data_IF_217008885738
#
_entry.id   IF_217008885738
#
_cell.length_a   1.000
_cell.length_b   1.000
_cell.length_c   1.000
_cell.angle_alpha   90.00
_cell.angle_beta   90.00
_cell.angle_gamma   90.00
#
_symmetry.space_group_name_H-M   'P 1'
#
loop_
_entity.id
_entity.type
_entity.pdbx_description
1 polymer ?
#
# COMPACT_ATOMS: atom_id res chain seq x y z
N UNK A 1 -3.23 1.61 17.56
CA UNK A 1 -4.54 1.31 16.72
C UNK A 1 -4.41 -0.79 16.31
N UNK A 2 -5.74 -1.01 15.98
CA UNK A 2 -5.96 -1.89 15.70
C UNK A 2 -5.25 -2.43 14.26
N UNK A 3 -4.36 -3.79 14.13
CA UNK A 3 -3.88 -3.69 12.80
C UNK A 3 -5.26 -4.04 11.46
N UNK A 4 -5.49 -3.45 10.59
CA UNK A 4 -6.19 -3.59 9.84
C UNK A 4 -5.95 -3.62 8.41
N UNK A 5 -5.96 -4.44 7.64
CA UNK A 5 -6.34 -4.39 6.48
C UNK A 5 -7.85 -4.20 5.58
N UNK A 6 -7.95 -3.21 5.06
CA UNK A 6 -9.17 -2.50 4.81
C UNK A 6 -10.19 -2.75 6.14
N UNK A 7 -11.03 -3.35 6.16
CA UNK A 7 -12.15 -3.68 6.94
C UNK A 7 -11.61 -4.86 7.97
N UNK A 8 -10.55 -5.80 7.35
CA UNK A 8 -10.72 -7.37 8.08
C UNK A 8 -9.40 -6.15 9.28
N UNK A 9 -9.71 -7.12 10.65
CA UNK A 9 -8.84 -6.77 11.60
C UNK A 9 -7.94 -7.79 11.53
N UNK A 10 -6.84 -7.98 11.28
CA UNK A 10 -5.71 -9.10 11.25
C UNK A 10 -5.39 -9.33 12.70
N UNK A 11 -5.44 -8.30 13.60
CA UNK A 11 -5.09 -8.02 14.70
C UNK A 11 -5.53 -6.92 15.82
N UNK A 12 -6.67 -7.51 16.71
CA UNK A 12 -7.52 -6.16 17.61
C UNK A 12 -6.49 -5.41 18.04
N UNK A 13 -6.83 -4.32 18.63
CA UNK A 13 -6.31 -3.35 19.68
C UNK A 13 -6.10 -4.13 20.59
N UNK A 14 -6.86 -5.11 21.19
CA UNK A 14 -7.36 -5.56 22.62
C UNK A 14 -6.22 -6.32 22.59
N UNK A 15 -5.67 -7.45 21.62
CA UNK A 15 -4.44 -8.23 21.71
C UNK A 15 -3.53 -7.14 21.36
N UNK A 16 -3.23 -6.39 20.45
CA UNK A 16 -1.98 -5.42 20.40
C UNK A 16 -1.26 -4.57 22.00
N UNK A 17 -2.58 -4.40 22.92
CA UNK A 17 -1.93 -3.58 24.01
C UNK A 17 -2.32 -4.46 24.99
N UNK A 18 -2.60 -5.87 25.31
CA UNK A 18 -2.45 -6.87 26.11
C UNK A 18 -0.71 -7.09 27.03
N UNK A 19 -0.81 -6.66 28.41
CA UNK A 19 0.04 -6.72 29.34
C UNK A 19 1.48 -5.44 28.39
N UNK A 20 0.70 -4.34 27.74
CA UNK A 20 1.76 -3.06 27.47
C UNK A 20 1.32 -2.03 28.26
N UNK A 21 2.07 -0.98 29.30
CA UNK A 21 1.99 -0.08 29.91
C UNK A 21 1.55 1.04 28.89
N UNK A 22 0.58 1.71 29.72
CA UNK A 22 -0.09 2.82 28.76
C UNK A 22 0.68 4.02 29.09
N UNK A 23 0.37 4.97 28.69
CA UNK A 23 1.25 6.47 28.90
C UNK A 23 0.37 6.94 29.41
N UNK A 24 -0.78 7.47 29.23
CA UNK A 24 -1.71 8.92 29.57
C UNK A 24 -2.75 7.64 30.02
N UNK A 25 -3.38 8.40 30.88
CA UNK A 25 -4.95 8.37 31.49
C UNK A 25 -5.53 7.93 30.48
N UNK A 26 -6.72 6.57 30.39
CA UNK A 26 -7.15 6.23 29.63
C UNK A 26 -8.82 6.66 30.31
N UNK A 27 -9.36 7.65 29.70
CA UNK A 27 -10.66 8.07 30.40
C UNK A 27 -12.12 7.66 29.68
N UNK A 28 -13.11 6.49 30.04
CA UNK A 28 -14.35 6.65 29.31
C UNK A 28 -15.10 7.82 30.09
N UNK A 29 -16.36 8.03 29.28
CA UNK A 29 -17.45 8.60 29.50
C UNK A 29 -17.25 9.70 31.23
N UNK A 30 -15.85 10.39 31.27
CA UNK A 30 -15.39 10.72 32.25
C UNK A 30 -15.08 10.09 34.08
N UNK A 31 -14.76 8.73 33.48
CA UNK A 31 -13.93 8.18 34.23
C UNK A 31 -12.98 8.09 34.13
N UNK A 32 -11.76 7.72 34.87
CA UNK A 32 -10.50 7.19 34.50
C UNK A 32 -10.51 5.82 34.17
N UNK A 33 -10.61 4.92 33.49
CA UNK A 33 -10.53 3.65 33.64
C UNK A 33 -9.27 3.10 33.89
N UNK A 34 -8.27 3.30 33.38
CA UNK A 34 -6.77 2.99 33.42
C UNK A 34 -5.78 4.14 33.54
N UNK A 35 -4.83 3.83 34.78
CA UNK A 35 -4.04 5.46 35.05
C UNK A 35 -2.84 5.46 34.53
N UNK A 36 -2.35 6.27 33.81
CA UNK A 36 -0.88 6.64 33.50
C UNK A 36 0.27 5.19 33.99
N UNK A 37 0.68 4.95 33.45
CA UNK A 37 2.14 3.95 34.15
C UNK A 37 1.36 2.03 34.54
N UNK A 38 0.84 2.24 34.57
CA UNK A 38 -0.02 1.29 35.10
C UNK A 38 -0.07 -0.03 33.41
N UNK A 39 -0.03 -1.25 34.06
CA UNK A 39 -0.10 -1.90 32.80
C UNK A 39 -1.06 -3.04 32.54
N UNK A 40 -1.84 -2.66 31.64
CA UNK A 40 -2.90 -3.28 30.81
C UNK A 40 -2.92 -4.34 31.09
N UNK A 41 -4.17 -4.88 31.89
CA UNK A 41 -4.79 -6.38 32.16
C UNK A 41 -5.82 -6.68 30.97
N UNK A 42 -5.80 -8.09 30.99
CA UNK A 42 -6.84 -8.60 30.02
C UNK A 42 -8.16 -8.22 30.36
N UNK A 43 -8.88 -7.62 31.59
CA UNK A 43 -10.46 -7.25 31.75
C UNK A 43 -10.08 -5.33 31.02
N UNK A 44 -8.91 -4.75 31.54
CA UNK A 44 -8.66 -3.69 31.29
C UNK A 44 -8.34 -3.36 29.43
N UNK A 45 -8.17 -4.08 28.93
CA UNK A 45 -7.81 -4.75 27.26
C UNK A 45 -9.29 -4.64 26.84
N UNK A 46 -9.90 -5.42 27.15
CA UNK A 46 -11.21 -5.92 26.91
C UNK A 46 -12.34 -4.10 26.92
N UNK A 47 -11.81 -3.57 28.10
CA UNK A 47 -12.95 -2.55 27.70
C UNK A 47 -12.50 -1.19 27.32
N UNK A 48 -10.97 -1.24 27.26
CA UNK A 48 -10.49 -0.61 25.95
C UNK A 48 -10.65 -0.56 24.34
N UNK A 49 -11.25 -2.20 24.61
CA UNK A 49 -11.84 -2.26 22.96
C UNK A 49 -13.02 -1.51 22.95
N UNK A 50 -13.93 -2.19 23.71
CA UNK A 50 -15.03 -1.85 23.49
C UNK A 50 -15.53 -0.56 23.74
N UNK A 51 -15.10 0.42 24.35
CA UNK A 51 -14.97 1.93 24.26
C UNK A 51 -14.90 2.26 22.65
N UNK A 52 -14.13 1.62 21.84
CA UNK A 52 -14.38 2.03 20.99
C UNK A 52 -13.07 2.88 20.00
N UNK A 53 -12.23 2.78 21.34
CA UNK A 53 -10.97 4.01 20.65
C UNK A 53 -10.47 3.35 19.31
N UNK A 54 -9.76 4.13 18.69
CA UNK A 54 -8.86 4.18 17.63
C UNK A 54 -7.75 3.92 17.30
N UNK A 55 -7.30 4.88 18.54
CA UNK A 55 -5.84 5.02 18.77
C UNK A 55 -5.15 4.87 20.19
N UNK A 56 -4.71 4.17 20.98
CA UNK A 56 -4.27 4.42 22.42
C UNK A 56 -2.33 4.42 22.40
N UNK A 57 -1.86 5.58 23.39
CA UNK A 57 -0.39 5.93 23.19
C UNK A 57 -0.04 4.54 24.51
N UNK A 58 0.73 3.35 24.13
CA UNK A 58 1.71 2.49 25.28
C UNK A 58 3.26 3.50 25.02
N UNK A 59 3.47 2.39 26.13
CA UNK A 59 5.05 2.50 26.06
C UNK A 59 5.82 1.25 25.20
N UNK A 60 6.91 1.28 24.70
CA UNK A 60 7.77 0.57 23.95
C UNK A 60 9.14 0.75 24.28
N UNK A 61 9.45 -0.60 23.85
CA UNK A 61 10.91 -1.09 24.39
C UNK A 61 11.82 -0.13 23.37
N UNK A 62 11.65 0.60 22.10
CA UNK A 62 12.55 1.29 21.31
C UNK A 62 12.55 2.87 22.01
N UNK A 63 11.40 2.78 22.58
CA UNK A 63 11.31 4.60 23.40
C UNK A 63 12.06 4.33 24.88
N UNK A 64 12.94 3.42 25.16
CA UNK A 64 13.33 3.06 26.48
C UNK A 64 14.92 3.93 26.66
N UNK A 65 14.22 4.97 27.34
CA UNK A 65 15.64 6.00 27.55
C UNK A 65 16.68 4.87 28.37
N UNK A 66 16.41 3.74 29.11
CA UNK A 66 17.94 2.88 29.90
C UNK A 66 19.49 2.98 29.15
N UNK A 67 20.26 3.21 29.25
CA UNK A 67 21.51 3.30 28.62
C UNK A 67 21.53 1.71 28.05
N UNK A 68 21.35 0.65 29.48
CA UNK A 68 21.81 -0.63 29.25
C UNK A 68 20.86 -1.46 29.40
N UNK A 69 20.08 -2.29 28.66
CA UNK A 69 18.64 -2.63 29.06
C UNK A 69 17.54 -2.18 29.21
N UNK A 70 16.29 -2.68 29.41
CA UNK A 70 14.91 -1.94 29.48
C UNK A 70 14.44 -2.00 30.12
N UNK A 71 13.82 -0.72 31.05
CA UNK A 71 13.26 -1.05 32.17
C UNK A 71 11.57 -2.04 31.97
N UNK A 72 11.30 -2.43 33.17
CA UNK A 72 10.60 -3.48 33.25
C UNK A 72 9.09 -2.87 32.46
N UNK A 73 8.66 -1.39 33.14
CA UNK A 73 7.26 -0.97 31.97
C UNK A 73 7.26 -0.64 30.60
N UNK A 74 8.63 -0.50 30.23
CA UNK A 74 8.86 -0.72 28.45
C UNK A 74 8.62 -1.94 27.84
N UNK A 75 8.99 -3.04 28.94
CA UNK A 75 8.71 -4.46 28.10
C UNK A 75 6.98 -4.52 28.31
N UNK A 76 6.32 -4.43 29.76
CA UNK A 76 5.16 -4.83 30.08
C UNK A 76 5.33 -6.57 30.70
N UNK A 77 4.11 -6.76 30.52
CA UNK A 77 3.99 -8.52 30.84
C UNK A 77 5.21 -9.53 30.50
N UNK A 78 5.18 -10.39 31.13
CA UNK A 78 5.89 -11.86 30.29
C UNK A 78 4.95 -12.44 30.19
N UNK A 79 4.63 -12.47 29.40
CA UNK A 79 3.49 -13.31 28.32
C UNK A 79 2.79 -14.89 28.78
N UNK A 80 4.01 -15.41 29.74
CA UNK A 80 3.92 -16.80 30.14
C UNK A 80 3.27 -16.75 31.13
N UNK A 81 3.76 -15.67 31.86
CA UNK A 81 3.22 -15.77 33.57
C UNK A 81 2.02 -14.68 33.79
N UNK A 82 1.64 -14.36 32.71
CA UNK A 82 0.60 -12.69 33.07
C UNK A 82 0.46 -11.68 34.05
N UNK A 83 2.15 -11.62 34.04
CA UNK A 83 3.09 -10.63 35.30
C UNK A 83 3.60 -9.53 34.81
N UNK A 84 4.18 -8.70 35.29
CA UNK A 84 4.96 -7.56 35.19
C UNK A 84 6.29 -8.46 34.87
N UNK A 85 6.82 -8.08 34.06
CA UNK A 85 8.60 -8.79 33.89
C UNK A 85 9.00 -9.14 34.85
N UNK A 86 9.81 -9.16 35.66
CA UNK A 86 10.92 -9.84 36.81
C UNK A 86 11.78 -8.94 36.62
N UNK A 87 12.72 -8.16 37.50
CA UNK A 87 13.99 -7.30 37.27
C UNK A 87 15.29 -9.00 36.76
N UNK A 88 15.70 -8.44 35.90
CA UNK A 88 16.63 -9.68 35.62
C UNK A 88 16.45 -10.40 34.43
N UNK A 89 14.59 -10.87 34.15
CA UNK A 89 14.61 -11.42 32.77
C UNK A 89 15.21 -10.63 31.61
N UNK A 90 15.80 -11.72 31.09
CA UNK A 90 16.65 -11.71 29.77
C UNK A 90 15.60 -11.47 28.34
N UNK A 91 14.99 -10.75 28.68
CA UNK A 91 14.01 -10.20 27.19
C UNK A 91 14.57 -10.66 25.91
N UNK A 92 15.87 -9.77 25.78
CA UNK A 92 16.27 -9.76 23.94
C UNK A 92 16.83 -11.22 23.71
N UNK A 93 16.48 -12.33 24.72
CA UNK A 93 16.91 -13.46 24.23
C UNK A 93 16.15 -14.46 24.27
N UNK A 94 14.94 -14.42 24.74
CA UNK A 94 13.42 -14.68 24.55
C UNK A 94 12.74 -14.09 23.57
N UNK A 95 13.05 -12.66 22.99
CA UNK A 95 11.83 -12.28 21.38
C UNK A 95 13.18 -12.72 20.38
N UNK A 96 14.49 -12.74 20.59
CA UNK A 96 15.21 -13.60 19.30
C UNK A 96 14.62 -14.90 19.44
N UNK A 97 14.36 -15.90 20.42
CA UNK A 97 13.59 -17.16 20.50
C UNK A 97 12.01 -17.12 19.61
N UNK A 98 11.51 -16.54 20.51
CA UNK A 98 9.95 -16.22 19.74
C UNK A 98 9.99 -15.81 18.13
N UNK A 99 10.90 -15.34 17.81
CA UNK A 99 10.91 -14.74 16.16
C UNK A 99 11.79 -16.38 15.23
N UNK A 100 12.83 -16.88 15.92
CA UNK A 100 13.43 -17.79 14.96
C UNK A 100 13.26 -19.33 15.06
N UNK A 101 12.73 -19.73 16.31
CA UNK A 101 12.12 -20.91 16.30
C UNK A 101 10.83 -20.85 15.72
N UNK A 102 9.80 -20.08 15.56
CA UNK A 102 8.49 -20.33 14.22
C UNK A 102 9.10 -20.37 13.20
N UNK A 103 9.71 -19.17 12.85
CA UNK A 103 10.54 -18.91 11.10
C UNK A 103 10.61 -20.49 10.81
N UNK A 104 11.85 -20.78 11.33
CA UNK A 104 12.95 -22.21 11.32
C UNK A 104 11.56 -23.28 10.82
N UNK A 105 10.82 -23.25 11.70
CA UNK A 105 9.75 -24.04 12.02
C UNK A 105 8.80 -23.95 10.38
N UNK A 106 8.37 -23.01 10.86
CA UNK A 106 7.47 -22.73 9.57
C UNK A 106 8.04 -22.93 8.00
N UNK A 107 9.44 -22.46 7.79
CA UNK A 107 10.00 -22.89 6.53
C UNK A 107 10.08 -24.33 6.07
N UNK A 108 10.85 -25.05 7.47
CA UNK A 108 10.50 -26.81 7.09
C UNK A 108 9.27 -26.92 7.09
N UNK A 109 8.07 -26.68 8.14
CA UNK A 109 7.15 -27.67 7.30
C UNK A 109 6.42 -26.91 5.98
N UNK A 110 6.96 -25.87 5.44
CA UNK A 110 6.37 -25.31 3.99
C UNK A 110 6.82 -25.92 2.86
N UNK A 111 8.01 -26.27 2.81
CA UNK A 111 8.82 -27.23 1.99
C UNK A 111 7.66 -28.55 1.52
N UNK A 112 7.67 -29.42 2.98
CA UNK A 112 7.05 -30.50 3.42
C UNK A 112 5.88 -30.66 2.68
N UNK A 113 5.27 -29.64 2.73
CA UNK A 113 4.00 -29.48 2.12
C UNK A 113 4.11 -29.26 0.33
N UNK A 114 4.82 -29.02 -0.12
CA UNK A 114 5.02 -28.45 -1.70
C UNK A 114 4.61 -29.36 -2.56
N UNK A 115 3.81 -30.18 -2.86
CA UNK A 115 2.79 -31.46 -3.60
C UNK A 115 1.55 -31.08 -3.78
N UNK A 116 1.32 -29.94 -2.64
CA UNK A 116 -0.27 -29.37 -2.87
C UNK A 116 -0.29 -27.80 -3.10
N UNK A 117 -0.11 -27.44 -3.72
CA UNK A 117 -0.45 -26.01 -4.29
C UNK A 117 -1.97 -25.12 -3.37
N UNK A 118 -2.13 -25.15 -2.30
CA UNK A 118 -3.44 -24.59 -1.76
C UNK A 118 -3.03 -22.50 -2.13
N UNK A 119 -3.24 -22.39 -3.41
CA UNK A 119 -3.51 -20.76 -3.53
C UNK A 119 -3.86 -20.46 -2.22
N UNK A 120 -3.46 -20.18 -1.47
CA UNK A 120 -4.89 -18.72 -0.11
C UNK A 120 -5.27 -17.77 -1.46
N UNK A 121 -6.65 -17.88 -2.26
CA UNK A 121 -7.39 -16.75 -2.37
C UNK A 121 -7.26 -16.02 -2.09
N UNK A 122 -6.09 -14.84 -2.44
CA UNK A 122 -6.73 -12.87 -2.16
C UNK A 122 -7.54 -12.71 -2.39
N UNK A 123 -8.51 -12.37 -1.49
CA UNK A 123 -10.01 -11.32 -1.65
C UNK A 123 -9.48 -10.64 -2.79
N UNK A 124 -11.00 -10.60 -3.78
CA UNK A 124 -10.73 -9.33 -4.81
C UNK A 124 -11.96 -8.77 -4.69
N UNK A 125 -12.76 -8.75 -3.54
CA UNK A 125 -13.96 -7.87 -3.33
C UNK A 125 -13.80 -7.05 -1.78
N UNK A 126 -13.86 -5.55 -2.04
CA UNK A 126 -14.15 -4.59 -0.43
C UNK A 126 -16.28 -5.40 -0.14
N UNK A 127 -16.37 -6.27 0.73
CA UNK A 127 -17.47 -5.90 1.66
C UNK A 127 -17.63 -4.93 2.88
N UNK A 128 -18.87 -4.32 3.04
CA UNK A 128 -18.87 -3.74 4.48
C UNK A 128 -19.85 -4.58 5.28
N UNK A 129 -19.18 -4.00 6.80
CA UNK A 129 -19.76 -5.47 7.75
C UNK A 129 -20.98 -4.24 8.32
N UNK A 130 -21.05 -3.08 8.29
CA UNK A 130 -22.55 -2.21 8.63
C UNK A 130 -23.39 -1.24 7.54
N UNK A 131 -24.66 -1.64 7.92
CA UNK A 131 -25.19 -0.51 7.06
C UNK A 131 -24.92 1.10 7.53
N UNK A 132 -24.78 1.92 6.66
CA UNK A 132 -24.57 3.45 7.01
C UNK A 132 -25.00 3.84 4.78
N UNK A 133 -24.54 5.34 4.97
CA UNK A 133 -24.75 6.18 3.47
C UNK A 133 -23.11 6.34 3.54
N UNK A 134 -23.09 5.94 1.44
CA UNK A 134 -21.33 5.69 1.55
C UNK A 134 -21.17 7.40 1.14
N UNK A 135 -19.99 7.84 1.07
CA UNK A 135 -19.02 9.22 1.17
C UNK A 135 -17.73 8.67 0.78
N UNK A 136 -17.87 9.39 -0.58
CA UNK A 136 -16.61 9.51 -1.15
C UNK A 136 -15.41 10.70 -0.35
N UNK A 137 -14.40 10.54 -0.97
CA UNK A 137 -13.54 11.61 -0.11
C UNK A 137 -13.30 12.61 -1.42
N UNK A 138 -13.19 14.19 -1.02
CA UNK A 138 -12.92 15.07 -2.01
C UNK A 138 -11.95 14.93 -3.43
N UNK A 139 -10.97 14.11 -3.65
CA UNK A 139 -10.43 13.67 -4.41
C UNK A 139 -10.72 12.67 -5.39
N UNK A 140 -12.16 12.37 -5.05
CA UNK A 140 -12.42 10.94 -5.70
C UNK A 140 -13.02 11.82 -7.36
N UNK A 141 -12.90 10.65 -8.68
CA UNK A 141 -12.84 10.91 -9.44
C UNK A 141 -13.28 9.09 -10.55
N UNK A 142 -14.01 9.12 -10.81
CA UNK A 142 -14.16 7.80 -11.72
C UNK A 142 -14.87 8.47 -12.99
N UNK A 143 -14.80 7.05 -14.00
CA UNK A 143 -14.90 6.96 -15.06
C UNK A 143 -15.86 5.33 -15.49
N UNK A 144 -17.01 6.03 -16.62
CA UNK A 144 -18.37 4.57 -16.70
C UNK A 144 -16.94 4.08 -18.23
N UNK A 145 -16.93 3.74 -18.27
CA UNK A 145 -16.01 2.47 -19.09
C UNK A 145 -16.85 1.03 -19.91
N UNK A 146 -16.76 0.17 -20.73
CA UNK A 146 -16.65 -0.72 -20.90
C UNK A 146 -15.42 -1.86 -20.23
N UNK A 147 -15.75 -3.03 -19.89
CA UNK A 147 -15.04 -4.15 -19.59
C UNK A 147 -14.46 -4.65 -20.63
N UNK A 148 -13.52 -5.52 -20.61
CA UNK A 148 -13.15 -6.57 -22.00
C UNK A 148 -14.44 -7.38 -21.93
N UNK A 149 -15.14 -7.59 -21.23
CA UNK A 149 -16.43 -8.27 -21.58
C UNK A 149 -17.64 -7.53 -22.10
N UNK A 150 -17.60 -6.23 -22.43
CA UNK A 150 -18.21 -5.39 -22.81
C UNK A 150 -19.35 -5.10 -21.96
N UNK A 151 -19.16 -5.08 -20.38
CA UNK A 151 -20.17 -4.89 -19.51
C UNK A 151 -19.93 -3.49 -18.96
N UNK A 152 -20.70 -2.95 -18.66
CA UNK A 152 -20.49 -1.32 -18.33
C UNK A 152 -20.07 -1.29 -16.88
N UNK A 153 -18.76 -0.97 -16.82
CA UNK A 153 -18.58 -0.73 -15.22
C UNK A 153 -18.03 1.04 -15.13
N UNK A 154 -18.45 1.20 -13.64
CA UNK A 154 -17.44 2.28 -12.75
C UNK A 154 -16.45 2.15 -12.51
N UNK A 155 -15.26 2.64 -12.97
CA UNK A 155 -13.34 2.40 -12.83
C UNK A 155 -13.24 3.48 -12.09
N UNK A 156 -12.42 3.84 -10.76
CA UNK A 156 -12.21 4.79 -9.94
C UNK A 156 -10.68 5.21 -10.30
N UNK A 157 -10.40 6.71 -10.64
CA UNK A 157 -9.41 7.07 -11.78
C UNK A 157 -8.53 7.85 -10.53
N UNK A 158 -8.88 7.75 -9.50
CA UNK A 158 -7.51 8.57 -8.51
C UNK A 158 -7.10 7.70 -7.61
N UNK A 159 -5.79 7.93 -7.42
CA UNK A 159 -4.82 6.70 -6.78
C UNK A 159 -5.38 7.67 -5.05
N UNK A 160 -5.22 7.06 -4.44
CA UNK A 160 -5.72 7.26 -2.75
C UNK A 160 -6.93 7.68 -2.62
N UNK A 161 -7.96 7.37 -3.37
CA UNK A 161 -9.19 7.91 -2.59
C UNK A 161 -9.75 7.27 -1.41
N UNK A 162 -10.75 7.77 -0.52
CA UNK A 162 -11.63 7.03 0.34
C UNK A 162 -12.70 7.00 0.18
N UNK A 163 -13.28 5.52 0.39
CA UNK A 163 -14.66 5.42 0.72
C UNK A 163 -15.11 5.61 2.19
N UNK A 164 -16.30 6.52 2.72
CA UNK A 164 -16.56 6.33 4.30
C UNK A 164 -17.81 6.41 4.05
N UNK A 165 -18.40 5.57 5.04
CA UNK A 165 -19.63 4.69 5.67
C UNK A 165 -19.79 5.24 6.96
N UNK A 166 -20.86 6.19 7.03
CA UNK A 166 -21.15 7.27 7.85
C UNK A 166 -22.71 6.57 8.51
N UNK A 167 -22.81 6.18 9.83
CA UNK A 167 -24.18 6.32 10.39
C UNK A 167 -25.20 6.77 10.67
N UNK A 168 -26.16 6.56 10.23
CA UNK A 168 -27.20 8.04 10.73
C UNK A 168 -27.30 8.06 12.46
N UNK A 169 -26.37 7.35 13.49
CA UNK A 169 -26.78 7.69 14.64
C UNK A 169 -25.16 7.48 15.64
N UNK A 170 -24.30 7.27 14.87
CA UNK A 170 -23.21 7.04 15.52
C UNK A 170 -21.77 8.06 15.37
N UNK A 171 -20.98 8.37 15.79
CA UNK A 171 -20.11 9.26 15.08
C UNK A 171 -18.73 8.39 14.27
N UNK A 172 -19.21 6.86 14.87
CA UNK A 172 -18.64 5.45 14.14
C UNK A 172 -18.36 5.70 12.28
N UNK A 173 -17.52 6.10 11.82
CA UNK A 173 -17.06 6.00 10.10
C UNK A 173 -15.72 4.69 10.08
N UNK A 174 -16.44 3.88 8.92
CA UNK A 174 -15.45 2.55 8.61
C UNK A 174 -15.17 3.83 7.51
N UNK A 175 -13.85 3.85 6.99
CA UNK A 175 -12.77 4.45 5.99
C UNK A 175 -11.72 3.33 5.65
N UNK A 176 -12.26 3.07 4.39
CA UNK A 176 -11.77 2.05 2.91
C UNK A 176 -10.96 2.78 2.30
N UNK A 177 -9.92 2.33 1.88
CA UNK A 177 -8.77 2.67 0.57
C UNK A 177 -9.52 2.29 -0.68
N UNK A 178 -9.69 3.07 -1.64
CA UNK A 178 -10.18 2.34 -2.87
C UNK A 178 -8.73 2.29 -3.67
N UNK A 179 -8.42 1.36 -4.11
CA UNK A 179 -7.40 1.41 -4.92
C UNK A 179 -7.93 2.03 -6.59
N UNK A 180 -6.65 2.49 -7.25
CA UNK A 180 -7.05 2.82 -8.49
C UNK A 180 -7.33 1.93 -9.74
N UNK A 181 -8.01 1.95 -10.23
CA UNK A 181 -8.78 0.92 -11.00
C UNK A 181 -9.77 0.14 -10.52
N UNK A 182 -9.69 0.35 -9.41
CA UNK A 182 -11.56 -0.81 -8.89
C UNK A 182 -12.39 -0.41 -9.44
N UNK A 183 -13.34 -1.62 -9.50
CA UNK A 183 -14.82 -1.38 -10.12
C UNK A 183 -15.40 -1.14 -9.25
N UNK A 184 -15.93 0.26 -9.04
CA UNK A 184 -17.03 0.65 -8.02
C UNK A 184 -18.27 0.13 -8.57
N UNK A 185 -18.96 -0.08 -7.27
CA UNK A 185 -20.38 -0.94 -7.15
C UNK A 185 -21.56 -0.35 -6.61
N UNK A 186 -21.17 0.77 -6.06
CA UNK A 186 -22.09 1.26 -5.12
C UNK A 186 -21.98 3.12 -5.66
N UNK A 187 -22.56 3.79 -5.06
CA UNK A 187 -22.78 5.05 -5.83
C UNK A 187 -22.81 6.35 -4.17
N UNK A 188 -22.24 7.66 -4.66
CA UNK A 188 -22.76 8.60 -3.53
C UNK A 188 -23.81 8.68 -2.71
N UNK A 189 -23.66 8.61 -1.55
CA UNK A 189 -25.26 9.40 -1.03
C UNK A 189 -25.95 7.53 -1.15
N UNK A 190 -25.41 6.74 -1.43
CA UNK A 190 -26.03 5.38 -1.82
C UNK A 190 -26.51 4.45 -0.13
N UNK A 191 -27.63 3.96 0.56
CA UNK A 191 -27.38 3.39 1.89
C UNK A 191 -27.41 1.96 1.68
N UNK A 192 -26.37 1.38 2.20
CA UNK A 192 -25.28 0.46 1.75
C UNK A 192 -25.84 -0.80 3.34
N UNK A 193 -26.48 -1.88 3.18
CA UNK A 193 -26.74 -2.94 4.20
C UNK A 193 -25.31 -3.25 4.66
N UNK A 194 -25.38 -4.42 5.72
CA UNK A 194 -23.52 -5.46 5.64
C UNK A 194 -24.10 -6.11 5.04
N UNK A 195 -22.98 -6.63 4.64
CA UNK A 195 -22.61 -7.30 3.01
C UNK A 195 -22.71 -7.44 1.99
N UNK A 196 -22.88 -6.32 1.44
CA UNK A 196 -22.69 -5.17 0.20
C UNK A 196 -21.17 -5.22 -0.08
N UNK A 197 -21.50 -5.52 -1.61
CA UNK A 197 -20.01 -5.21 -1.93
C UNK A 197 -19.56 -3.97 -2.11
N UNK A 198 -18.49 -3.19 -2.02
CA UNK A 198 -18.35 -2.01 -2.20
C UNK A 198 -18.09 -1.49 -3.62
N UNK A 199 -16.69 -2.20 -4.12
CA UNK A 199 -15.96 -2.31 -5.04
C UNK A 199 -15.02 -3.43 -5.37
N UNK A 200 -14.55 -3.73 -6.55
CA UNK A 200 -14.14 -5.36 -6.61
C UNK A 200 -12.62 -4.58 -7.54
N UNK A 201 -11.78 -5.21 -7.26
CA UNK A 201 -9.91 -5.15 -8.18
C UNK A 201 -9.51 -6.49 -8.00
N UNK A 202 -8.41 -6.54 -9.05
CA UNK A 202 -7.45 -7.40 -9.28
C UNK A 202 -6.68 -7.28 -8.65
N UNK A 203 -5.85 -8.36 -7.78
CA UNK A 203 -5.36 -8.37 -6.48
C UNK A 203 -3.57 -8.79 -7.17
N UNK A 204 -4.01 -9.37 -8.55
CA UNK A 204 -2.76 -9.72 -9.06
C UNK A 204 -2.15 -8.85 -10.15
N UNK A 205 -2.89 -7.81 -10.43
CA UNK A 205 -2.53 -7.16 -11.88
C UNK A 205 -2.85 -5.54 -11.45
N UNK A 206 -2.10 -4.34 -11.43
CA UNK A 206 -1.72 -3.17 -11.57
C UNK A 206 -2.73 -2.73 -12.83
N UNK A 207 -3.19 -1.94 -13.06
CA UNK A 207 -3.67 -1.25 -14.34
C UNK A 207 -3.50 -0.01 -14.84
N UNK A 208 -3.41 0.39 -15.79
CA UNK A 208 -3.40 2.00 -16.56
C UNK A 208 -4.18 2.21 -17.50
N UNK A 209 -5.12 3.22 -16.55
CA UNK A 209 -6.85 3.68 -17.31
C UNK A 209 -6.32 4.85 -18.95
N UNK A 210 -7.12 4.52 -19.28
CA UNK A 210 -7.52 6.14 -20.60
C UNK A 210 -7.97 7.13 -19.29
N UNK A 211 -6.83 8.36 -19.29
CA UNK A 211 -7.59 9.76 -18.72
C UNK A 211 -8.92 10.60 -19.35
N UNK A 212 -8.70 10.09 -21.07
CA UNK A 212 -10.00 10.80 -21.59
C UNK A 212 -9.89 9.74 -22.99
N UNK A 213 -10.82 10.39 -23.60
CA UNK A 213 -11.24 9.61 -24.73
C UNK A 213 -10.67 10.05 -25.67
N UNK A 214 -10.46 9.07 -26.68
CA UNK A 214 -9.47 9.08 -28.19
C UNK A 214 -8.87 8.12 -28.53
N UNK A 215 -7.93 8.59 -29.81
CA UNK A 215 -7.09 7.63 -30.42
C UNK A 215 -6.15 7.14 -29.72
N UNK A 216 -5.76 6.28 -29.98
CA UNK A 216 -4.58 5.42 -28.26
C UNK A 216 -3.45 5.53 -29.97
N UNK A 217 -2.06 6.19 -30.02
CA UNK A 217 -0.79 6.19 -30.35
C UNK A 217 0.28 5.67 -29.90
N UNK A 218 0.71 4.25 -30.35
CA UNK A 218 2.12 3.67 -29.69
C UNK A 218 3.48 5.00 -29.92
N UNK A 219 4.44 5.01 -29.11
CA UNK A 219 5.77 5.69 -29.71
C UNK A 219 6.96 4.57 -28.94
N UNK A 220 7.83 4.45 -29.17
CA UNK A 220 9.22 3.95 -29.33
C UNK A 220 8.69 2.33 -29.00
N UNK A 221 7.32 2.14 -29.70
CA UNK A 221 7.68 0.57 -29.82
C UNK A 221 7.94 0.18 -31.22
N UNK A 222 9.16 -1.10 -30.73
CA UNK A 222 9.76 -1.36 -31.87
C UNK A 222 9.78 -3.02 -31.27
N UNK A 223 9.45 -3.88 -32.17
CA UNK A 223 9.76 -5.01 -31.84
C UNK A 223 11.26 -5.67 -31.55
N UNK A 224 11.02 -7.08 -30.77
CA UNK A 224 12.59 -7.67 -30.26
C UNK A 224 13.63 -6.18 -29.41
N UNK A 225 12.64 -4.94 -29.47
CA UNK A 225 13.82 -3.87 -28.90
C UNK A 225 13.01 -3.87 -28.01
N UNK A 226 12.02 -2.61 -27.47
CA UNK A 226 11.27 -2.34 -26.61
C UNK A 226 9.95 -3.46 -26.13
N UNK A 227 9.38 -4.39 -27.09
CA UNK A 227 8.33 -5.08 -27.00
C UNK A 227 8.64 -6.56 -27.44
N UNK A 228 8.25 -7.39 -27.00
CA UNK A 228 7.75 -8.92 -27.42
C UNK A 228 6.47 -9.14 -27.54
N UNK A 229 6.04 -10.09 -28.26
CA UNK A 229 4.65 -11.20 -28.49
C UNK A 229 4.40 -12.00 -27.84
N UNK A 230 4.18 -12.57 -26.76
CA UNK A 230 4.22 -13.74 -26.03
C UNK A 230 2.70 -14.52 -26.58
N UNK A 231 2.71 -15.79 -26.38
CA UNK A 231 1.52 -16.20 -26.59
C UNK A 231 1.18 -16.87 -25.28
N UNK A 232 -0.19 -16.19 -24.43
CA UNK A 232 -0.70 -16.86 -23.81
C UNK A 232 -1.15 -18.32 -23.52
N UNK A 233 -1.80 -19.24 -22.87
CA UNK A 233 -2.17 -20.10 -22.75
C UNK A 233 -3.59 -20.25 -23.85
N UNK A 234 -3.67 -19.74 -23.57
CA UNK A 234 -5.77 -19.11 -24.59
C UNK A 234 -4.88 -18.98 -25.98
N UNK A 235 -3.98 -19.09 -26.52
CA UNK A 235 -3.52 -18.82 -27.61
C UNK A 235 -3.54 -17.68 -28.37
N UNK A 236 -3.94 -16.77 -27.62
CA UNK A 236 -3.92 -15.04 -27.69
C UNK A 236 -2.89 -14.97 -27.96
N UNK A 237 -2.29 -13.58 -28.58
CA UNK A 237 -0.84 -13.09 -28.70
C UNK A 237 -1.23 -11.39 -27.92
N UNK A 238 0.02 -11.58 -26.90
CA UNK A 238 -0.01 -10.68 -26.04
C UNK A 238 1.26 -9.64 -26.55
N UNK A 239 1.57 -8.37 -25.97
CA UNK A 239 2.49 -7.34 -26.27
C UNK A 239 2.97 -7.18 -25.03
N UNK A 240 4.09 -7.60 -24.53
CA UNK A 240 4.94 -7.72 -23.40
C UNK A 240 6.18 -6.39 -23.73
N UNK A 241 6.12 -5.37 -22.71
CA UNK A 241 6.96 -4.53 -22.95
C UNK A 241 8.11 -4.91 -22.50
N UNK A 242 9.29 -4.71 -22.68
CA UNK A 242 10.82 -5.39 -22.67
C UNK A 242 11.86 -4.30 -22.46
N UNK A 243 12.50 -4.63 -21.21
CA UNK A 243 13.63 -3.71 -21.04
C UNK A 243 14.71 -3.15 -22.41
N UNK A 244 14.53 -2.25 -22.94
CA UNK A 244 15.07 -1.86 -24.00
C UNK A 244 16.34 -1.85 -23.83
N UNK A 245 17.06 -2.25 -25.02
CA UNK A 245 18.54 -2.27 -24.99
C UNK A 245 18.95 -0.68 -25.49
N UNK A 246 18.49 -0.05 -26.18
CA UNK A 246 18.83 1.55 -26.10
C UNK A 246 17.83 2.23 -25.06
N UNK A 247 18.66 2.98 -24.39
CA UNK A 247 17.96 3.50 -23.26
C UNK A 247 17.54 4.61 -23.30
N UNK A 248 17.90 5.29 -24.75
CA UNK A 248 17.06 6.30 -25.43
C UNK A 248 15.60 5.70 -25.38
N UNK A 249 14.94 4.73 -25.89
CA UNK A 249 13.80 4.35 -26.25
C UNK A 249 12.99 4.10 -24.94
N UNK A 250 11.59 4.67 -24.99
CA UNK A 250 11.03 4.38 -23.38
C UNK A 250 9.28 4.42 -24.19
N UNK A 251 9.27 3.03 -24.41
CA UNK A 251 7.99 3.13 -25.09
C UNK A 251 6.56 3.81 -24.04
N UNK A 252 5.82 4.39 -24.67
CA UNK A 252 4.95 5.31 -24.35
C UNK A 252 3.87 5.51 -25.27
N UNK A 253 2.46 5.92 -24.53
CA UNK A 253 1.44 5.35 -25.00
C UNK A 253 0.69 6.90 -24.91
N UNK A 254 0.04 7.73 -26.03
CA UNK A 254 0.00 9.03 -26.01
C UNK A 254 -2.10 8.59 -26.39
N UNK A 255 -2.47 9.68 -25.96
CA UNK A 255 -4.53 9.65 -26.51
C UNK A 255 -4.12 11.01 -27.67
N UNK A 256 -4.75 10.95 -28.40
CA UNK A 256 -5.18 11.89 -29.41
C UNK A 256 -6.19 12.16 -29.97
N UNK A 257 -6.89 13.10 -30.40
CA UNK A 257 -7.95 13.78 -30.52
C UNK A 257 -8.32 13.79 -32.31
N UNK A 258 -9.69 13.11 -32.81
CA UNK A 258 -9.75 13.36 -34.04
C UNK A 258 -8.70 14.19 -34.99
N UNK A 259 -8.14 15.51 -34.76
CA UNK A 259 -7.44 16.49 -35.22
C UNK A 259 -6.00 16.25 -34.65
N UNK A 260 -5.11 15.04 -34.26
CA UNK A 260 -4.76 14.95 -33.60
C UNK A 260 -3.90 15.69 -32.90
N UNK A 261 -4.53 16.34 -31.83
CA UNK A 261 -3.87 16.92 -30.81
C UNK A 261 -3.50 16.13 -29.79
N UNK A 262 -2.92 15.89 -28.80
CA UNK A 262 -2.59 15.38 -27.74
C UNK A 262 -3.48 15.60 -27.21
N UNK A 263 -4.34 14.82 -26.15
CA UNK A 263 -5.26 15.07 -25.05
C UNK A 263 -4.77 14.63 -23.92
N UNK A 264 -4.32 13.71 -23.70
CA UNK A 264 -4.03 12.40 -22.63
C UNK A 264 -2.44 12.67 -22.66
N UNK A 265 -1.37 13.29 -21.68
CA UNK A 265 0.01 12.87 -21.73
C UNK A 265 0.63 11.95 -22.21
N UNK A 266 2.31 11.92 -22.45
CA UNK A 266 2.76 10.44 -23.15
C UNK A 266 2.54 9.95 -21.70
N UNK A 267 1.95 8.52 -21.40
CA UNK A 267 2.50 7.67 -20.22
C UNK A 267 3.62 6.88 -20.56
N UNK A 268 4.50 7.05 -20.19
CA UNK A 268 5.84 5.58 -20.04
C UNK A 268 5.01 4.47 -19.71
N UNK A 269 5.58 3.16 -20.09
CA UNK A 269 4.96 1.73 -20.14
C UNK A 269 6.21 1.24 -18.98
N UNK A 270 5.92 0.79 -17.99
CA UNK A 270 7.03 -0.17 -17.41
C UNK A 270 7.64 -1.52 -18.02
N UNK A 271 8.62 -2.14 -17.40
CA UNK A 271 9.12 -3.37 -18.44
C UNK A 271 8.15 -4.46 -17.54
N UNK A 272 7.78 -5.63 -18.46
CA UNK A 272 6.85 -6.43 -18.10
C UNK A 272 5.03 -5.94 -18.05
N UNK A 273 5.20 -4.86 -18.81
CA UNK A 273 3.84 -4.44 -18.84
C UNK A 273 3.31 -5.05 -19.89
N UNK A 274 1.97 -5.43 -19.51
CA UNK A 274 1.27 -6.30 -21.13
C UNK A 274 0.05 -4.84 -21.84
N UNK A 275 -0.13 -4.45 -23.01
CA UNK A 275 -0.60 -4.02 -23.56
C UNK A 275 -1.63 -4.63 -24.23
N UNK A 276 -2.94 -4.10 -23.82
CA UNK A 276 -4.48 -4.77 -23.82
C UNK A 276 -5.02 -3.87 -25.13
N UNK A 277 -4.71 -2.94 -25.43
CA UNK A 277 -5.35 -2.07 -26.93
C UNK A 277 -4.36 -2.00 -27.74
N UNK A 278 -4.59 -1.84 -28.86
CA UNK A 278 -3.57 -1.76 -30.18
C UNK A 278 -3.64 -0.15 -30.73
N UNK A 279 -2.47 -0.09 -31.29
CA UNK A 279 -2.33 1.51 -31.70
C UNK A 279 -3.35 1.80 -32.65
N UNK A 280 -3.71 2.90 -33.01
CA UNK A 280 -4.57 3.66 -33.49
C UNK A 280 -5.99 2.95 -32.74
N UNK A 281 -6.70 2.31 -31.89
CA UNK A 281 -7.61 2.10 -31.26
C UNK A 281 -8.48 3.30 -30.67
N UNK A 282 -9.38 3.32 -30.97
CA UNK A 282 -10.60 4.07 -29.88
C UNK A 282 -10.66 3.55 -28.63
N UNK A 283 -10.12 4.74 -28.02
CA UNK A 283 -10.57 3.92 -25.96
C UNK A 283 -11.34 5.25 -25.89
N UNK A 284 -11.79 5.19 -24.88
CA UNK A 284 -13.13 5.78 -23.83
C UNK A 284 -12.14 5.83 -22.46
N UNK A 285 -12.64 7.13 -22.14
CA UNK A 285 -12.26 7.31 -20.53
C UNK A 285 -12.53 6.37 -19.84
N UNK A 286 -11.39 5.69 -18.78
CA UNK A 286 -11.52 4.47 -17.95
C UNK A 286 -11.12 3.46 -18.32
N UNK A 287 -10.70 3.36 -19.92
CA UNK A 287 -10.84 1.95 -20.39
C UNK A 287 -9.24 1.39 -19.93
N UNK A 288 -9.12 -0.01 -19.92
CA UNK A 288 -7.89 -0.36 -19.26
C UNK A 288 -7.03 -0.42 -20.74
N UNK A 289 -5.96 0.26 -20.14
CA UNK A 289 -4.56 0.15 -21.63
C UNK A 289 -3.97 -0.52 -21.46
N UNK A 290 -2.94 -0.71 -20.03
CA UNK A 290 -2.24 -1.62 -19.41
C UNK A 290 -2.48 -2.78 -18.55
N UNK A 291 -1.57 -3.54 -18.44
CA UNK A 291 -1.82 -4.23 -17.05
C UNK A 291 -0.86 -4.72 -16.82
N UNK A 292 -0.32 -4.57 -15.49
CA UNK A 292 1.00 -4.85 -14.90
C UNK A 292 0.57 -5.62 -14.10
N UNK A 293 1.33 -7.13 -14.42
CA UNK A 293 1.59 -7.97 -13.79
C UNK A 293 2.37 -7.75 -12.40
N UNK A 294 1.73 -8.00 -11.00
CA UNK A 294 2.23 -7.77 -9.59
C UNK A 294 3.32 -8.98 -9.30
N UNK A 295 4.33 -8.32 -8.79
CA UNK A 295 5.32 -9.50 -8.05
C UNK A 295 4.89 -10.02 -6.83
N UNK A 296 3.76 -10.74 -6.95
CA UNK A 296 3.36 -11.02 -5.46
C UNK A 296 4.59 -11.89 -4.99
N UNK A 297 5.48 -10.93 -4.13
CA UNK A 297 6.46 -11.74 -3.29
C UNK A 297 6.04 -12.12 -2.16
N UNK A 298 4.78 -11.38 -1.70
CA UNK A 298 4.30 -11.19 -0.29
C UNK A 298 2.74 -11.96 -0.60
N UNK A 299 2.09 -12.73 0.29
CA UNK A 299 1.79 -11.94 1.80
C UNK A 299 1.15 -13.28 2.63
N UNK A 300 1.36 -14.29 2.41
CA UNK A 300 0.89 -15.35 2.84
C UNK A 300 2.13 -16.69 2.78
N UNK A 301 3.05 -16.71 1.91
CA UNK A 301 3.47 -18.14 1.56
C UNK A 301 5.71 -17.66 2.34
N UNK A 302 5.48 -17.98 3.49
CA UNK A 302 7.01 -18.37 4.67
C UNK A 302 8.41 -18.33 3.19
N UNK A 303 8.50 -18.96 2.07
CA UNK A 303 9.23 -18.72 0.81
C UNK A 303 9.57 -17.50 0.79
N UNK A 304 8.90 -16.95 0.18
CA UNK A 304 8.87 -14.99 0.10
C UNK A 304 9.34 -14.38 1.31
N UNK A 305 8.52 -14.42 2.48
CA UNK A 305 8.79 -13.29 3.65
C UNK A 305 9.76 -13.89 4.35
N UNK A 306 10.79 -14.87 4.69
CA UNK A 306 11.76 -14.52 5.22
C UNK A 306 13.05 -13.75 4.88
N UNK A 307 13.24 -13.82 3.42
CA UNK A 307 14.19 -13.08 2.94
C UNK A 307 14.05 -11.63 3.16
N UNK A 308 12.41 -11.67 3.00
CA UNK A 308 12.16 -9.76 3.19
C UNK A 308 12.84 -9.23 4.40
N UNK A 309 11.57 -10.55 5.53
CA UNK A 309 12.46 -9.83 7.33
C UNK A 309 13.96 -10.08 7.56
N UNK A 310 14.45 -10.97 6.77
CA UNK A 310 16.06 -11.06 6.48
C UNK A 310 16.21 -9.31 6.52
N UNK A 311 16.18 -8.53 5.08
CA UNK A 311 16.38 -7.57 4.50
C UNK A 311 15.74 -6.78 5.48
N UNK A 312 14.67 -6.48 6.12
CA UNK A 312 14.50 -5.30 7.44
C UNK A 312 15.24 -5.48 8.58
N UNK A 313 15.85 -6.61 9.09
CA UNK A 313 16.59 -6.55 10.12
C UNK A 313 18.15 -6.21 9.83
N UNK A 314 18.33 -6.23 8.56
CA UNK A 314 19.74 -5.88 7.84
C UNK A 314 19.52 -4.81 7.38
N UNK A 315 18.38 -3.78 7.09
CA UNK A 315 18.39 -2.68 6.51
C UNK A 315 19.29 -2.28 5.38
N UNK A 316 18.81 -3.60 4.80
CA UNK A 316 19.39 -3.77 3.14
C UNK A 316 18.02 -2.58 2.25
N UNK A 317 18.59 -2.43 1.25
CA UNK A 317 17.27 -1.46 0.15
C UNK A 317 17.13 -2.56 -0.43
N UNK A 318 15.60 -2.36 -0.27
CA UNK A 318 15.13 -3.71 -1.10
C UNK A 318 15.26 -3.96 -2.73
N UNK A 319 15.32 -5.42 -3.43
CA UNK A 319 15.66 -5.38 -5.10
C UNK A 319 14.87 -4.79 -5.91
N UNK A 320 13.47 -4.36 -5.26
CA UNK A 320 12.34 -3.19 -6.17
C UNK A 320 12.38 -1.99 -5.27
N UNK A 321 13.51 -0.82 -4.52
CA UNK A 321 13.26 0.10 -4.59
C UNK A 321 12.15 1.43 -5.06
N UNK A 322 10.82 1.75 -3.77
CA UNK A 322 10.11 2.78 -4.00
C UNK A 322 11.10 3.96 -3.70
N UNK A 323 10.91 5.39 -4.74
CA UNK A 323 11.76 6.46 -5.06
C UNK A 323 10.31 7.30 -4.29
N UNK A 324 10.76 7.83 -2.68
CA UNK A 324 9.87 8.11 -1.90
C UNK A 324 10.28 9.89 -1.98
N UNK A 325 9.49 10.73 -1.56
CA UNK A 325 9.52 11.98 -1.61
C UNK A 325 9.93 12.75 -0.13
N UNK A 326 10.65 13.67 0.21
CA UNK A 326 11.23 14.18 1.33
C UNK A 326 10.47 15.51 1.76
N UNK A 327 9.80 15.98 0.80
CA UNK A 327 9.15 17.45 1.01
C UNK A 327 7.25 17.15 0.77
N UNK A 328 6.59 18.06 0.98
CA UNK A 328 5.20 17.83 0.98
C UNK A 328 5.50 19.22 -0.73
N UNK A 329 4.11 18.97 -1.25
CA UNK A 329 4.05 19.69 -2.78
C UNK A 329 3.68 19.01 -3.81
N UNK A 330 3.26 19.93 -4.72
CA UNK A 330 3.11 19.72 -6.58
C UNK A 330 3.95 18.91 -7.46
N UNK A 331 3.58 17.64 -7.69
CA UNK A 331 4.28 16.70 -8.53
C UNK A 331 4.62 18.09 -10.10
N UNK A 332 6.01 17.79 -10.79
CA UNK A 332 6.40 18.30 -12.09
C UNK A 332 6.91 17.14 -12.65
N UNK A 333 6.89 16.46 -13.79
CA UNK A 333 7.61 15.88 -14.80
C UNK A 333 8.80 16.76 -15.46
N UNK A 334 10.04 16.37 -15.12
CA UNK A 334 11.33 17.16 -15.42
C UNK A 334 11.55 16.29 -16.85
N UNK A 335 12.52 16.22 -17.59
CA UNK A 335 13.42 15.69 -18.60
C UNK A 335 13.52 14.32 -18.49
N UNK A 336 13.64 13.44 -19.05
CA UNK A 336 13.85 12.27 -19.54
C UNK A 336 15.21 12.38 -20.30
N UNK A 337 16.30 11.33 -19.46
CA UNK A 337 17.55 11.68 -19.95
C UNK A 337 18.18 9.68 -19.74
N UNK A 338 18.74 9.26 -21.18
CA UNK A 338 18.54 7.90 -20.74
C UNK A 338 18.15 7.18 -20.00
N UNK A 339 16.74 7.08 -20.35
CA UNK A 339 15.51 5.82 -19.61
C UNK A 339 15.66 6.96 -18.31
N UNK A 340 16.36 7.30 -17.32
CA UNK A 340 16.05 8.27 -16.28
C UNK A 340 15.17 9.25 -16.32
N UNK A 341 14.36 8.65 -15.60
CA UNK A 341 12.85 9.86 -15.75
C UNK A 341 13.03 11.18 -14.58
N UNK A 342 13.34 12.24 -14.29
CA UNK A 342 13.64 13.46 -13.11
C UNK A 342 11.78 13.65 -13.15
N UNK A 343 11.19 13.47 -11.89
CA UNK A 343 10.38 14.24 -11.11
C UNK A 343 10.87 15.32 -10.22
N UNK A 344 10.26 16.53 -10.52
CA UNK A 344 10.39 17.74 -9.32
C UNK A 344 9.15 17.72 -8.38
N UNK A 345 9.26 17.88 -7.19
CA UNK A 345 8.16 18.35 -6.37
C UNK A 345 8.28 19.72 -5.79
N UNK A 346 7.74 19.90 -5.90
CA UNK A 346 7.54 21.73 -6.00
C UNK A 346 6.58 22.08 -4.47
N UNK A 347 7.77 22.80 -3.75
CA UNK A 347 7.19 23.45 -2.08
C UNK A 347 5.90 24.34 -2.45
N UNK A 348 5.40 24.21 -1.26
CA UNK A 348 3.93 25.04 -1.36
C UNK A 348 4.49 26.35 -0.90
N UNK A 349 5.28 26.43 -0.30
CA UNK A 349 5.58 27.96 0.54
C UNK A 349 6.44 28.96 -0.53
N UNK A 350 6.39 29.07 -1.76
CA UNK A 350 6.72 29.99 -2.26
C UNK A 350 8.33 30.43 -2.34
N UNK A 351 8.90 29.78 -1.96
CA UNK A 351 10.21 30.13 -1.79
C UNK A 351 10.89 28.81 -2.79
N UNK A 352 11.84 29.14 -3.55
CA UNK A 352 12.30 28.83 -4.86
C UNK A 352 13.29 27.30 -4.22
N UNK A 353 13.61 27.72 -2.93
CA UNK A 353 14.80 26.73 -2.23
C UNK A 353 14.03 25.18 -2.13
N UNK A 354 12.77 24.94 -1.91
CA UNK A 354 12.35 23.89 -0.98
C UNK A 354 12.18 22.57 -2.02
N UNK A 355 12.25 23.02 -3.49
CA UNK A 355 11.94 22.01 -4.76
C UNK A 355 12.91 21.18 -4.48
N UNK A 356 12.41 19.89 -4.96
CA UNK A 356 13.42 19.03 -4.48
C UNK A 356 13.38 17.97 -6.08
N UNK A 357 14.10 17.42 -6.89
CA UNK A 357 14.36 16.37 -8.12
C UNK A 357 14.77 15.13 -7.48
N UNK A 358 13.82 13.90 -8.27
CA UNK A 358 13.85 12.85 -7.96
C UNK A 358 14.21 12.30 -9.07
N UNK A 359 15.09 11.06 -9.00
CA UNK A 359 15.83 10.37 -10.74
C UNK A 359 14.99 8.94 -10.34
N UNK A 360 14.01 8.92 -11.39
CA UNK A 360 13.29 7.36 -11.43
C UNK A 360 13.93 6.43 -12.50
N UNK A 361 14.66 5.33 -11.79
CA UNK A 361 14.89 4.62 -12.91
C UNK A 361 14.27 3.84 -14.44
N UNK A 362 14.73 3.68 -15.32
CA UNK A 362 14.53 3.31 -16.30
C UNK A 362 13.27 1.64 -16.22
N UNK A 363 12.08 2.08 -16.83
CA UNK A 363 11.30 0.63 -16.71
C UNK A 363 10.83 0.56 -15.11
N UNK A 364 10.53 1.61 -14.15
CA UNK A 364 9.72 1.68 -13.23
C UNK A 364 8.21 2.05 -13.50
N UNK A 365 7.64 1.55 -12.98
CA UNK A 365 6.05 2.52 -13.08
C UNK A 365 5.97 3.44 -11.81
N UNK A 366 5.41 4.50 -12.75
CA UNK A 366 5.65 5.81 -11.82
C UNK A 366 4.23 5.86 -11.71
N UNK A 367 4.03 5.86 -10.15
CA UNK A 367 2.48 5.89 -9.42
C UNK A 367 2.11 7.74 -9.50
N UNK A 368 2.65 8.34 -9.70
CA UNK A 368 2.10 10.14 -9.12
C UNK A 368 2.40 10.85 -10.92
N UNK A 369 0.73 11.70 -10.80
CA UNK A 369 0.60 11.64 -12.13
C UNK A 369 1.10 13.81 -12.06
N UNK A 370 1.44 14.43 -13.31
CA UNK A 370 1.76 15.80 -13.29
C UNK A 370 0.37 16.65 -12.51
N UNK A 371 0.79 17.58 -11.72
CA UNK A 371 0.16 18.32 -10.89
C UNK A 371 -0.67 17.76 -9.47
N UNK A 372 -0.29 16.25 -9.47
CA UNK A 372 -0.89 15.85 -7.61
C UNK A 372 0.02 16.13 -6.97
N UNK A 373 -0.86 16.82 -5.88
CA UNK A 373 -0.34 16.88 -4.51
C UNK A 373 -0.15 16.17 -3.92
N UNK A 374 1.46 15.57 -3.26
CA UNK A 374 1.43 14.77 -2.45
C UNK A 374 2.37 15.23 -1.32
N UNK A 375 2.45 14.34 -0.12
CA UNK A 375 3.03 14.71 1.16
C UNK A 375 4.47 14.15 1.24
N UNK A 376 5.24 14.43 2.25
CA UNK A 376 6.77 14.23 2.52
C UNK A 376 6.10 12.79 2.71
N UNK A 377 7.49 11.72 2.01
CA UNK A 377 6.57 10.25 2.87
C UNK A 377 6.05 9.38 1.30
N UNK A 378 5.43 10.17 0.82
CA UNK A 378 4.63 9.58 -0.21
C UNK A 378 5.26 9.12 -1.30
N UNK A 379 5.44 7.64 -1.92
CA UNK A 379 6.08 6.69 -2.98
C UNK A 379 5.82 7.91 -4.33
N UNK A 380 6.79 7.47 -5.50
CA UNK A 380 7.02 8.51 -6.55
C UNK A 380 6.92 7.71 -7.68
N UNK A 381 7.29 6.15 -7.55
CA UNK A 381 7.22 4.85 -8.27
C UNK A 381 6.60 3.69 -7.60
N UNK A 382 6.54 2.92 -8.19
CA UNK A 382 6.48 1.32 -7.61
C UNK A 382 7.59 1.04 -6.89
N UNK A 383 7.32 -0.21 -5.78
CA UNK A 383 9.01 -0.82 -5.29
C UNK A 383 8.49 -0.92 -3.45
N UNK A 384 9.13 -1.31 -2.93
CA UNK A 384 9.59 -1.61 -1.36
C UNK A 384 10.30 -0.44 -0.96
N UNK A 385 9.34 0.68 -0.06
CA UNK A 385 10.12 1.64 0.67
C UNK A 385 10.95 1.38 1.28
N UNK A 386 12.67 1.94 1.89
CA UNK A 386 13.50 1.68 2.26
C UNK A 386 13.19 2.04 3.77
N UNK A 387 13.93 1.51 4.60
CA UNK A 387 13.89 1.96 5.89
C UNK A 387 14.68 3.28 6.38
N UNK A 388 15.40 2.93 5.77
CA UNK A 388 16.55 4.36 5.78
C UNK A 388 15.91 5.51 4.91
N UNK A 389 15.19 5.54 3.81
CA UNK A 389 14.56 6.79 3.44
C UNK A 389 13.48 6.88 4.89
N UNK A 390 12.64 5.80 5.28
CA UNK A 390 11.38 6.45 6.05
C UNK A 390 12.35 7.06 6.90
N UNK A 391 13.81 6.89 7.86
CA UNK A 391 13.86 7.35 8.86
C UNK A 391 14.83 8.69 8.78
N UNK A 392 15.17 9.10 7.21
CA UNK A 392 15.27 9.96 6.80
C UNK A 392 14.36 11.29 6.66
N UNK A 393 13.19 10.41 6.51
CA UNK A 393 12.01 11.39 5.77
C UNK A 393 11.13 11.90 7.15
N UNK A 394 10.64 10.64 7.51
CA UNK A 394 9.47 10.53 8.50
C UNK A 394 10.02 10.62 10.06
N UNK A 395 11.40 10.40 9.91
CA UNK A 395 12.08 9.93 11.45
C UNK A 395 12.23 9.02 12.18
N UNK A 396 12.69 8.91 13.11
CA UNK A 396 12.64 7.58 14.19
C UNK A 396 11.65 6.93 14.35
N UNK A 397 10.50 7.69 14.90
CA UNK A 397 9.16 7.04 15.02
C UNK A 397 8.55 6.18 14.33
N UNK A 398 8.36 6.75 13.13
CA UNK A 398 8.22 6.68 11.58
C UNK A 398 8.39 5.03 11.43
N UNK A 399 10.11 4.86 11.16
CA UNK A 399 10.61 3.90 10.79
C UNK A 399 10.19 2.59 12.12
N UNK A 400 10.36 3.03 13.42
CA UNK A 400 9.63 1.84 14.48
C UNK A 400 8.73 1.09 14.27
N UNK A 401 7.41 2.21 14.21
CA UNK A 401 5.77 1.78 13.54
C UNK A 401 6.23 0.94 12.47
N UNK A 402 6.85 0.90 10.91
CA UNK A 402 7.02 0.70 9.86
C UNK A 402 7.65 -1.13 9.98
N UNK A 403 8.74 -0.71 10.51
CA UNK A 403 9.14 -2.47 10.96
C UNK A 403 8.72 -3.16 11.68
N UNK A 404 8.09 -3.26 13.15
CA UNK A 404 7.53 -3.80 13.92
C UNK A 404 5.73 -4.02 12.84
N UNK A 405 5.54 -3.32 12.20
CA UNK A 405 3.92 -3.63 11.13
C UNK A 405 4.48 -4.77 10.17
N UNK A 406 5.27 -3.98 8.92
CA UNK A 406 6.12 -5.28 8.48
C UNK A 406 7.00 -6.94 8.16
N UNK A 407 7.33 -6.30 9.69
CA UNK A 407 7.49 -8.19 10.40
C UNK A 407 6.55 -8.74 11.02
N UNK A 408 5.29 -7.79 11.84
CA UNK A 408 4.27 -8.76 12.01
C UNK A 408 2.89 -9.29 11.13
N UNK A 409 3.00 -8.05 9.78
CA UNK A 409 2.52 -8.58 8.78
C UNK A 409 2.97 -9.98 7.80
#
# INVERSE_FOLDING_TARGET
SDLKEGEEIIEPITDRILGRTILDDFIDRGKVIVKSGSVISEKEAELIGDSGVESIRIRSVLTCDTKRGICAKCYGWDLSLHKLVDIGTSVGIRAAQSIGEPGTQLTLRTFHIGGTASRVIEQSEMKNKRAGVVEYSDNYDFAITKDESGIEVRRCMVRHSKLVIKQNKSEKKSVFNIPYGATMLIEEGEKVKPDTTLFQWDPYTDIILARETGIVKLKDFIEGETYSVESVETGKKQIVVIEARDRKLSPHLEIVDEKGGIVSGSTILPVKATLVVNDKENVQRGQTLVKIPKDIGKTRDITGGLPRVAELFESRKPSNPAVMTEINGTVKFGDTRRGIRKIHVIGNDGNDGDDRSYSIPYGKHVIVHEGDFINAGSSLCEGAISPDDILRVLGPSAVREYLVNEIQE
#
